data_IF_493193300301
#
_entry.id   IF_493193300301
#
_cell.length_a   1.000
_cell.length_b   1.000
_cell.length_c   1.000
_cell.angle_alpha   90.00
_cell.angle_beta   90.00
_cell.angle_gamma   90.00
#
_symmetry.space_group_name_H-M   'P 1'
#
loop_
_entity.id
_entity.type
_entity.pdbx_description
1 polymer ?
#
# COMPACT_ATOMS: atom_id res chain seq x y z
N UNK A 1 -7.11 6.69 -29.23
CA UNK A 1 -5.67 6.46 -29.10
C UNK A 1 -5.22 7.06 -28.20
N UNK A 2 -5.52 8.64 -28.25
CA UNK A 2 -5.03 9.51 -27.07
C UNK A 2 -4.88 9.01 -25.95
N UNK A 3 -6.46 9.16 -25.06
CA UNK A 3 -6.24 8.48 -23.65
C UNK A 3 -5.87 7.00 -23.16
N UNK A 4 -5.64 5.92 -24.70
CA UNK A 4 -4.90 4.78 -24.07
C UNK A 4 -3.34 5.03 -24.24
N UNK A 5 -2.77 6.09 -24.43
CA UNK A 5 -1.29 6.13 -24.95
C UNK A 5 -0.90 7.15 -23.09
N UNK A 6 -1.84 8.04 -23.16
CA UNK A 6 -2.15 8.72 -21.80
C UNK A 6 -2.19 8.03 -20.34
N UNK A 7 -2.65 7.10 -20.49
CA UNK A 7 -3.12 6.00 -19.47
C UNK A 7 -1.65 5.05 -19.13
N UNK A 8 -1.20 4.81 -20.18
CA UNK A 8 0.02 3.94 -20.68
C UNK A 8 1.04 4.29 -20.06
N UNK A 9 1.72 5.98 -20.63
CA UNK A 9 2.42 6.54 -19.87
C UNK A 9 2.40 7.20 -18.63
N UNK A 10 1.24 7.46 -18.16
CA UNK A 10 1.38 8.18 -16.38
C UNK A 10 0.90 6.65 -15.24
N UNK A 11 -0.24 5.90 -15.55
CA UNK A 11 -0.80 4.88 -14.63
C UNK A 11 -0.19 3.49 -14.65
N UNK A 12 -0.02 2.77 -15.95
CA UNK A 12 0.24 1.54 -16.23
C UNK A 12 1.07 0.76 -15.38
N UNK A 13 2.37 0.88 -15.40
CA UNK A 13 3.04 0.63 -14.51
C UNK A 13 3.41 0.41 -13.29
N UNK A 14 2.31 1.65 -12.30
CA UNK A 14 2.60 1.55 -10.98
C UNK A 14 0.75 0.63 -10.96
N UNK A 15 -0.62 0.81 -11.73
CA UNK A 15 -1.59 -0.01 -11.86
C UNK A 15 -1.22 -1.63 -11.93
N UNK A 16 -0.10 -1.69 -12.36
CA UNK A 16 0.19 -3.17 -12.88
C UNK A 16 0.88 -4.16 -11.71
N UNK A 17 1.78 -3.50 -11.32
CA UNK A 17 2.52 -3.65 -9.80
C UNK A 17 1.52 -4.04 -9.03
N UNK A 18 0.77 -3.18 -8.62
CA UNK A 18 -0.59 -3.00 -7.87
C UNK A 18 -1.71 -4.55 -7.95
N UNK A 19 -1.81 -4.33 -9.34
CA UNK A 19 -2.81 -5.55 -9.60
C UNK A 19 -2.23 -7.29 -10.18
N UNK A 20 -1.18 -7.10 -9.88
CA UNK A 20 -0.51 -8.52 -10.20
C UNK A 20 -0.51 -8.79 -8.59
N UNK A 21 -1.06 -8.30 -7.32
CA UNK A 21 -1.42 -9.29 -6.31
C UNK A 21 -2.46 -9.42 -6.31
N UNK A 22 -3.62 -10.11 -5.27
CA UNK A 22 -4.83 -10.38 -4.87
C UNK A 22 -4.76 -9.00 -3.84
N UNK A 23 -6.40 -8.35 -4.07
CA UNK A 23 -6.42 -7.17 -3.15
C UNK A 23 -5.89 -7.28 -1.15
N UNK A 24 -6.00 -8.71 -0.99
CA UNK A 24 -5.50 -9.06 0.14
C UNK A 24 -4.10 -8.85 0.53
N UNK A 25 -3.70 -9.76 -0.46
CA UNK A 25 -2.36 -9.53 -0.24
C UNK A 25 -1.27 -8.30 -0.55
N UNK A 26 -1.89 -7.44 -1.65
CA UNK A 26 -1.75 -5.90 -1.27
C UNK A 26 -1.76 -5.02 -0.31
N UNK A 27 -2.90 -5.87 0.50
CA UNK A 27 -3.67 -4.66 1.62
C UNK A 27 -2.17 -4.84 2.75
N UNK A 28 -2.09 -6.71 2.84
CA UNK A 28 -1.34 -7.10 3.80
C UNK A 28 0.48 -6.68 3.87
N UNK A 29 0.95 -6.90 2.69
CA UNK A 29 2.60 -6.22 2.43
C UNK A 29 2.31 -5.01 2.82
N UNK A 30 1.66 -3.88 2.63
CA UNK A 30 1.79 -2.43 2.44
C UNK A 30 1.44 -2.01 4.28
N UNK A 31 0.70 -3.15 5.27
CA UNK A 31 0.19 -2.70 6.14
C UNK A 31 1.18 -3.43 7.05
N UNK A 32 2.20 -4.64 7.00
CA UNK A 32 3.21 -4.98 7.73
C UNK A 32 4.17 -4.09 7.68
N UNK A 33 4.55 -3.15 5.96
CA UNK A 33 5.64 -2.22 5.96
C UNK A 33 5.00 -1.21 7.16
N UNK A 34 3.60 -0.80 7.25
CA UNK A 34 3.37 0.46 8.05
C UNK A 34 3.40 -0.22 9.46
N UNK A 35 3.06 -1.58 10.29
CA UNK A 35 3.49 -2.11 11.10
C UNK A 35 4.80 -1.85 11.44
N UNK A 36 5.62 -2.13 11.05
CA UNK A 36 7.41 -2.10 11.13
C UNK A 36 7.39 -0.92 11.08
N UNK A 37 6.74 0.24 10.95
CA UNK A 37 7.68 1.59 11.18
C UNK A 37 6.92 2.32 12.14
N UNK A 38 6.32 1.72 13.07
CA UNK A 38 5.25 2.07 14.33
C UNK A 38 6.58 1.07 14.95
N UNK A 39 6.53 0.11 15.01
CA UNK A 39 7.46 -0.42 16.06
C UNK A 39 8.83 -0.11 15.75
N UNK A 40 9.54 0.53 15.22
CA UNK A 40 10.60 1.32 15.23
C UNK A 40 10.25 2.87 15.75
N UNK A 41 9.75 3.03 15.59
CA UNK A 41 9.59 4.55 16.21
C UNK A 41 9.51 4.21 17.82
N UNK A 42 8.62 3.34 17.94
CA UNK A 42 8.24 2.98 19.24
C UNK A 42 9.13 2.75 19.67
N UNK A 43 10.28 1.60 19.25
CA UNK A 43 11.55 1.52 19.79
C UNK A 43 12.45 2.44 20.34
N UNK A 44 12.31 3.34 18.84
CA UNK A 44 12.79 4.63 19.29
C UNK A 44 12.78 5.30 20.46
N UNK A 45 11.37 5.43 21.50
CA UNK A 45 10.97 6.48 22.35
C UNK A 45 11.40 5.64 23.67
N UNK A 46 11.28 3.93 23.44
CA UNK A 46 11.64 3.03 24.59
C UNK A 46 13.00 3.43 24.86
N UNK A 47 14.06 3.37 23.66
CA UNK A 47 15.39 4.10 23.67
C UNK A 47 15.65 5.24 24.57
N UNK A 48 14.97 6.35 23.41
CA UNK A 48 15.45 7.68 25.03
C UNK A 48 14.52 7.59 26.18
N UNK A 49 13.79 6.74 26.51
CA UNK A 49 12.85 6.45 28.16
C UNK A 49 14.13 6.07 28.45
N UNK A 50 14.46 5.00 28.37
CA UNK A 50 15.79 4.20 28.74
C UNK A 50 16.61 4.95 29.08
N UNK A 51 17.45 5.86 27.95
CA UNK A 51 18.08 7.06 27.92
C UNK A 51 18.50 7.93 29.19
N UNK A 52 16.67 8.34 29.40
CA UNK A 52 16.99 9.48 30.26
C UNK A 52 16.74 8.93 31.41
N UNK A 53 16.05 7.37 31.97
CA UNK A 53 16.25 7.13 33.07
C UNK A 53 17.91 6.85 33.79
N UNK A 54 18.80 6.62 32.86
CA UNK A 54 20.08 6.25 33.26
C UNK A 54 20.78 7.81 33.64
N UNK A 55 20.74 8.58 32.97
CA UNK A 55 20.86 10.27 33.07
C UNK A 55 20.42 10.60 34.16
N UNK A 56 19.57 10.12 35.25
CA UNK A 56 19.01 10.64 36.12
C UNK A 56 19.18 9.75 37.65
N UNK A 57 20.07 8.56 37.08
CA UNK A 57 20.84 7.57 38.14
C UNK A 57 20.09 6.85 38.63
N UNK A 58 18.90 6.93 38.22
CA UNK A 58 17.67 5.87 38.92
C UNK A 58 17.14 4.61 39.39
N UNK A 59 17.41 3.92 37.81
CA UNK A 59 17.54 2.87 38.33
C UNK A 59 18.38 1.84 36.82
N UNK A 60 19.50 1.05 37.58
CA UNK A 60 19.81 -0.14 36.38
C UNK A 60 19.33 -1.46 36.56
N UNK A 61 18.43 -2.09 35.65
CA UNK A 61 17.32 -3.03 36.00
C UNK A 61 18.45 -4.27 36.36
N UNK A 62 18.18 -5.01 37.50
CA UNK A 62 19.03 -6.39 38.19
C UNK A 62 18.03 -7.52 37.51
N UNK A 63 17.50 -7.38 36.62
CA UNK A 63 16.41 -8.73 36.09
C UNK A 63 16.02 -8.26 34.87
N UNK A 64 15.55 -9.18 33.96
CA UNK A 64 15.10 -8.79 32.71
C UNK A 64 13.87 -8.37 33.21
N UNK A 65 12.91 -8.56 34.23
CA UNK A 65 11.52 -8.77 34.45
C UNK A 65 11.32 -7.42 34.47
N UNK A 66 12.23 -6.91 35.55
CA UNK A 66 12.66 -5.22 35.99
C UNK A 66 12.38 -4.02 34.68
N UNK A 67 13.30 -5.07 33.87
CA UNK A 67 13.61 -4.04 32.61
C UNK A 67 12.91 -4.24 31.61
N UNK A 68 11.82 -5.29 31.73
CA UNK A 68 10.42 -5.36 30.81
C UNK A 68 9.35 -4.02 31.88
N UNK A 69 9.40 -4.05 32.97
CA UNK A 69 8.32 -3.35 33.67
C UNK A 69 8.59 -1.96 33.66
N UNK A 70 9.73 -1.89 33.96
CA UNK A 70 10.34 0.01 33.29
C UNK A 70 10.21 0.46 32.21
N UNK A 71 10.82 -0.39 31.08
CA UNK A 71 11.10 0.17 30.25
C UNK A 71 10.40 -0.07 28.55
N UNK A 72 9.48 -0.81 29.11
CA UNK A 72 8.64 -1.66 27.80
C UNK A 72 7.10 -1.11 28.45
N UNK A 73 6.66 -1.88 29.43
CA UNK A 73 5.42 -1.66 29.73
C UNK A 73 4.93 -0.47 29.57
N UNK A 74 5.28 1.17 29.87
CA UNK A 74 4.71 2.35 29.67
C UNK A 74 4.23 2.12 28.27
N UNK A 75 4.88 1.75 27.31
CA UNK A 75 4.81 1.94 26.14
C UNK A 75 3.94 0.92 25.32
N UNK A 76 3.96 -0.06 25.73
CA UNK A 76 2.69 -0.92 25.44
C UNK A 76 1.64 -0.49 25.20
N UNK A 77 0.77 -0.30 25.89
CA UNK A 77 -0.50 0.35 25.45
C UNK A 77 -0.49 1.42 24.01
N UNK A 78 0.29 2.21 24.42
CA UNK A 78 0.74 3.44 23.24
C UNK A 78 0.82 2.46 22.12
N UNK A 79 1.53 1.73 22.05
CA UNK A 79 2.24 1.28 20.61
C UNK A 79 0.78 -0.01 20.05
N UNK A 80 0.12 -0.37 21.04
CA UNK A 80 -0.93 -1.46 20.31
C UNK A 80 -1.73 -0.42 19.96
N UNK A 81 -2.32 0.72 20.65
CA UNK A 81 -3.15 1.27 20.38
C UNK A 81 -2.92 2.14 19.02
N UNK A 82 -1.63 2.43 18.78
CA UNK A 82 -1.08 3.28 17.30
C UNK A 82 -1.51 1.98 16.12
N UNK A 83 -0.84 0.61 16.46
CA UNK A 83 -0.66 -0.32 15.43
C UNK A 83 -2.18 -0.06 15.12
N UNK A 84 -3.05 -0.38 16.25
CA UNK A 84 -4.74 -0.45 15.35
C UNK A 84 -5.21 0.68 14.82
N UNK A 85 -4.99 1.57 14.95
CA UNK A 85 -5.12 3.00 14.45
C UNK A 85 -4.53 2.92 12.55
N UNK A 86 -3.48 2.73 12.79
CA UNK A 86 -2.56 2.83 11.54
C UNK A 86 -3.39 2.15 10.60
N UNK A 87 -3.03 0.60 10.81
CA UNK A 87 -3.25 -0.27 10.22
C UNK A 87 -4.75 0.38 9.94
N UNK A 88 -5.66 0.11 10.47
CA UNK A 88 -7.33 0.58 10.15
C UNK A 88 -7.05 1.71 9.01
N UNK A 89 -6.45 3.21 9.35
CA UNK A 89 -5.95 4.32 8.54
C UNK A 89 -5.50 3.28 7.07
N UNK A 90 -4.09 2.92 7.16
CA UNK A 90 -3.66 1.70 6.27
C UNK A 90 -4.08 0.89 5.64
N UNK A 91 -4.97 0.29 5.85
CA UNK A 91 -6.25 -0.61 4.76
C UNK A 91 -6.96 0.11 4.57
N UNK A 92 -7.74 1.08 4.45
CA UNK A 92 -8.42 2.07 4.23
C UNK A 92 -7.88 2.91 2.84
N UNK A 93 -6.75 3.65 2.81
CA UNK A 93 -6.07 3.94 2.28
C UNK A 93 -5.71 2.90 0.18
N UNK A 94 -5.10 2.19 1.43
CA UNK A 94 -4.37 1.09 0.05
C UNK A 94 -5.46 0.55 -0.40
N UNK A 95 -6.87 -0.26 0.19
CA UNK A 95 -8.22 -1.05 -0.27
C UNK A 95 -8.35 0.64 -1.67
N UNK A 96 -8.62 1.51 -1.26
CA UNK A 96 -9.60 2.71 -2.23
C UNK A 96 -8.22 2.48 -3.39
N UNK A 97 -6.75 2.75 -3.25
CA UNK A 97 -5.68 2.98 -4.14
C UNK A 97 -5.95 1.45 -5.32
N UNK A 98 -5.94 0.47 -4.47
CA UNK A 98 -6.38 -0.71 -5.53
C UNK A 98 -7.71 -0.74 -6.28
N UNK A 99 -8.41 -0.49 -5.46
CA UNK A 99 -10.11 -0.44 -6.42
C UNK A 99 -10.00 0.74 -7.07
N UNK A 100 -9.29 1.94 -6.91
CA UNK A 100 -9.12 2.65 -8.55
C UNK A 100 -8.17 2.54 -9.37
N UNK A 101 -6.65 1.93 -9.29
CA UNK A 101 -6.31 1.15 -10.50
C UNK A 101 -7.02 0.09 -10.73
N UNK A 102 -7.97 -0.63 -10.39
CA UNK A 102 -8.57 -1.88 -10.46
C UNK A 102 -9.60 -1.59 -11.39
N UNK A 103 -10.53 0.09 -11.37
CA UNK A 103 -11.09 0.58 -12.08
C UNK A 103 -10.64 1.18 -13.31
N UNK A 104 -9.24 1.95 -12.96
CA UNK A 104 -8.64 2.50 -14.14
C UNK A 104 -8.29 0.95 -15.45
N UNK A 105 -8.14 0.04 -14.63
CA UNK A 105 -7.43 -0.87 -15.75
C UNK A 105 -8.68 -1.56 -16.47
N UNK A 106 -9.86 -1.49 -15.98
CA UNK A 106 -11.01 -1.99 -16.29
C UNK A 106 -11.33 -1.04 -17.46
N UNK A 107 -11.21 0.44 -17.53
CA UNK A 107 -11.52 1.10 -18.12
C UNK A 107 -10.70 1.22 -19.33
N UNK A 108 -9.27 0.95 -19.22
CA UNK A 108 -8.27 0.75 -20.60
C UNK A 108 -8.83 -0.01 -21.15
N UNK A 109 -9.34 -1.64 -20.56
CA UNK A 109 -9.51 -2.65 -21.62
C UNK A 109 -10.70 -2.10 -22.21
N UNK A 110 -11.88 -2.04 -21.54
CA UNK A 110 -12.60 -1.39 -22.61
C UNK A 110 -12.41 -0.41 -23.55
N UNK A 111 -11.46 0.23 -23.51
CA UNK A 111 -11.50 1.35 -24.77
C UNK A 111 -10.52 0.87 -25.63
N UNK A 112 -9.59 -0.32 -25.00
CA UNK A 112 -8.70 -0.96 -25.70
C UNK A 112 -9.73 -2.21 -27.19
N UNK A 113 -10.62 -3.08 -26.46
CA UNK A 113 -11.57 -3.79 -27.07
C UNK A 113 -12.47 -2.72 -28.11
N UNK A 114 -12.81 -1.99 -27.75
CA UNK A 114 -13.37 -0.94 -28.76
C UNK A 114 -12.66 -0.18 -29.70
N UNK A 115 -11.44 -0.50 -29.48
CA UNK A 115 -10.44 0.01 -30.75
C UNK A 115 -10.49 -1.47 -31.64
N UNK A 116 -10.66 -1.86 -31.15
CA UNK A 116 -10.08 -3.64 -32.08
C UNK A 116 -11.29 -3.70 -32.55
N UNK A 117 -12.21 -3.98 -32.19
CA UNK A 117 -13.96 -3.84 -32.96
C UNK A 117 -13.79 -2.69 -34.19
N UNK A 118 -13.58 -1.34 -34.04
CA UNK A 118 -13.10 -0.35 -34.88
C UNK A 118 -12.55 -0.90 -35.99
N UNK A 119 -11.27 -1.27 -35.61
CA UNK A 119 -10.64 -1.31 -36.65
C UNK A 119 -10.90 -2.71 -37.48
N UNK A 120 -11.87 -3.71 -36.74
CA UNK A 120 -12.22 -5.08 -37.45
C UNK A 120 -13.90 -4.24 -38.61
N UNK A 121 -13.92 -3.77 -38.14
CA UNK A 121 -15.04 -3.24 -38.96
C UNK A 121 -14.84 -2.20 -40.32
N UNK A 122 -13.68 -1.61 -39.79
CA UNK A 122 -13.02 -0.59 -40.90
C UNK A 122 -12.66 -1.88 -42.11
N UNK A 123 -11.98 -2.53 -42.29
CA UNK A 123 -11.60 -3.41 -42.71
C UNK A 123 -12.26 -4.40 -43.30
N UNK A 124 -13.29 -4.29 -43.22
CA UNK A 124 -14.20 -5.72 -43.67
C UNK A 124 -15.37 -4.39 -44.47
N UNK A 125 -15.17 -3.04 -44.20
CA UNK A 125 -15.86 -2.03 -45.06
C UNK A 125 -14.94 -2.13 -46.17
N UNK A 126 -13.83 -1.42 -45.77
CA UNK A 126 -12.52 -1.19 -47.23
C UNK A 126 -12.31 -3.14 -48.16
N UNK A 127 -12.59 -4.24 -47.73
CA UNK A 127 -12.45 -5.12 -48.57
C UNK A 127 -13.97 -5.20 -49.03
N UNK A 128 -15.15 -4.98 -48.92
CA UNK A 128 -16.29 -5.37 -49.79
C UNK A 128 -16.26 -3.96 -50.84
N UNK A 129 -15.70 -2.33 -50.69
CA UNK A 129 -15.66 -1.44 -51.47
C UNK A 129 -14.75 -1.96 -52.71
N UNK A 130 -13.59 -3.09 -52.75
CA UNK A 130 -12.51 -3.27 -53.45
C UNK A 130 -13.21 -4.59 -54.14
N UNK A 131 -14.32 -4.87 -54.15
CA UNK A 131 -15.05 -6.28 -54.97
C UNK A 131 -16.11 -5.74 -55.76
N UNK A 132 -17.24 -4.64 -55.98
CA UNK A 132 -17.70 -4.03 -57.30
C UNK A 132 -16.97 -2.94 -57.93
#
# INVERSE_FOLDING_TARGET
MTKLALYEKNHMKKDQARLNYFIEDYIYINNFKTRLGITIITLFFVGMGALNILNEGVIFPKSLWELIDVYFKPYFLPWITALIIYTSISTAIYGREYQAAKQRFKNYRKLLKQLDTYEQEQKSDEGEEHEI
#
